data_IF_278992080448
#
_entry.id   IF_278992080448
#
_cell.length_a   1.000
_cell.length_b   1.000
_cell.length_c   1.000
_cell.angle_alpha   90.00
_cell.angle_beta   90.00
_cell.angle_gamma   90.00
#
_symmetry.space_group_name_H-M   'P 1'
#
loop_
_entity.id
_entity.type
_entity.pdbx_description
1 polymer ?
#
# COMPACT_ATOMS: atom_id res chain seq x y z
N UNK A 1 21.60 13.69 -9.20
CA UNK A 1 21.33 12.56 -8.33
C UNK A 1 19.67 13.08 -8.70
N UNK A 2 18.75 12.69 -9.34
CA UNK A 2 17.27 12.87 -9.38
C UNK A 2 16.57 12.73 -8.54
N UNK A 3 15.68 13.75 -7.71
CA UNK A 3 14.88 13.35 -6.98
C UNK A 3 13.65 12.65 -7.71
N UNK A 4 13.47 11.78 -7.33
CA UNK A 4 12.25 10.80 -7.85
C UNK A 4 10.89 11.19 -7.36
N UNK A 5 10.31 11.99 -7.90
CA UNK A 5 8.53 12.45 -7.46
C UNK A 5 7.90 11.01 -7.40
N UNK A 6 7.59 10.56 -6.42
CA UNK A 6 6.56 9.72 -6.40
C UNK A 6 5.22 9.68 -5.33
N UNK A 7 4.17 9.73 -6.41
CA UNK A 7 2.57 10.24 -5.58
C UNK A 7 1.40 8.80 -5.34
N UNK A 8 1.25 8.90 -4.25
CA UNK A 8 0.19 7.70 -3.20
C UNK A 8 -1.35 8.44 -3.59
N UNK A 9 -2.04 7.34 -4.41
CA UNK A 9 -3.72 7.74 -4.71
C UNK A 9 -3.96 6.95 -2.77
N UNK A 10 -4.67 7.43 -2.56
CA UNK A 10 -5.22 7.27 -1.07
C UNK A 10 -6.81 7.35 -1.53
N UNK A 11 -7.50 6.73 -1.94
CA UNK A 11 -8.97 6.60 -2.28
C UNK A 11 -9.58 5.80 -1.21
N UNK A 12 -10.49 6.32 -0.05
CA UNK A 12 -10.68 6.07 0.93
C UNK A 12 -12.24 5.89 0.98
N UNK A 13 -12.91 4.91 1.55
CA UNK A 13 -14.26 4.39 1.74
C UNK A 13 -14.85 5.99 1.94
N UNK A 14 -14.78 6.71 2.99
CA UNK A 14 -14.92 8.02 3.44
C UNK A 14 -13.95 8.48 4.24
N UNK A 15 -14.61 9.85 4.52
CA UNK A 15 -13.55 11.02 5.31
C UNK A 15 -13.01 10.67 6.23
N UNK A 16 -13.36 9.78 7.35
CA UNK A 16 -13.04 9.54 8.17
C UNK A 16 -12.21 8.48 8.05
N UNK A 17 -11.83 7.65 7.33
CA UNK A 17 -11.22 6.80 6.70
C UNK A 17 -9.85 7.01 6.89
N UNK A 18 -8.70 6.86 7.05
CA UNK A 18 -7.32 6.82 6.37
C UNK A 18 -6.64 5.47 6.19
N UNK A 19 -5.82 4.70 5.19
CA UNK A 19 -5.00 3.68 4.78
C UNK A 19 -3.81 4.16 5.59
N UNK A 20 -3.39 2.49 6.37
CA UNK A 20 -2.30 2.40 6.84
C UNK A 20 -0.88 2.57 5.68
N UNK A 21 -1.55 1.95 4.39
CA UNK A 21 -0.45 1.23 4.02
C UNK A 21 1.09 2.50 3.73
N UNK A 22 0.00 2.97 2.70
CA UNK A 22 1.72 4.35 2.97
C UNK A 22 2.23 4.78 3.98
N UNK A 23 2.31 5.54 5.26
CA UNK A 23 2.78 5.76 6.33
C UNK A 23 3.39 4.46 6.80
N UNK A 24 2.82 3.04 6.73
CA UNK A 24 3.69 2.10 7.21
C UNK A 24 4.67 2.07 5.88
N UNK A 25 4.74 2.19 4.53
CA UNK A 25 5.70 1.71 3.52
C UNK A 25 6.59 2.70 3.98
N UNK A 26 6.34 4.16 3.69
CA UNK A 26 6.93 5.17 3.81
C UNK A 26 7.65 5.52 5.33
N UNK A 27 7.17 5.23 6.36
CA UNK A 27 7.94 4.53 7.43
C UNK A 27 9.44 4.07 7.46
N UNK A 28 9.30 2.61 6.27
CA UNK A 28 10.25 1.33 6.36
C UNK A 28 11.42 2.98 5.24
N UNK A 29 11.27 4.12 4.64
CA UNK A 29 11.74 4.22 3.35
C UNK A 29 12.36 5.93 3.97
N UNK A 30 11.72 6.16 4.76
CA UNK A 30 12.14 7.87 5.29
C UNK A 30 13.78 8.17 5.51
N UNK A 31 14.25 7.39 5.81
CA UNK A 31 15.58 7.36 5.62
C UNK A 31 16.31 7.90 4.50
N UNK A 32 16.11 7.63 3.28
CA UNK A 32 16.11 7.55 1.87
C UNK A 32 15.58 8.73 1.23
N UNK A 33 16.65 9.70 1.37
CA UNK A 33 16.08 10.74 0.68
C UNK A 33 16.23 11.04 -0.89
N UNK A 34 16.35 9.97 -1.60
CA UNK A 34 16.96 9.64 -3.43
C UNK A 34 14.63 9.79 -3.78
N UNK A 35 13.92 9.80 -2.60
CA UNK A 35 12.19 9.48 -3.30
C UNK A 35 11.46 10.96 -2.40
N UNK A 36 11.00 11.70 -3.69
CA UNK A 36 10.14 12.62 -2.63
C UNK A 36 8.82 11.97 -2.96
N UNK A 37 8.46 12.05 -1.82
CA UNK A 37 6.68 11.25 -1.61
C UNK A 37 5.57 12.20 -1.65
N UNK A 38 4.43 12.31 -2.62
CA UNK A 38 3.43 13.26 -2.13
C UNK A 38 1.92 12.27 -2.29
N UNK A 39 0.90 12.91 -1.95
CA UNK A 39 -0.04 12.17 -1.54
C UNK A 39 -1.22 12.82 -2.60
N UNK A 40 -2.03 12.13 -3.05
CA UNK A 40 -3.28 12.56 -3.43
C UNK A 40 -4.46 11.96 -2.50
N UNK A 41 -5.23 12.54 -1.72
CA UNK A 41 -6.22 11.83 -0.85
C UNK A 41 -7.86 12.34 -1.55
N UNK A 42 -8.54 11.13 -1.47
CA UNK A 42 -9.90 11.02 -1.84
C UNK A 42 -10.96 10.17 -1.54
N UNK A 43 -12.29 10.45 -1.58
CA UNK A 43 -13.33 9.28 -1.68
C UNK A 43 -13.77 8.50 -2.64
N UNK A 44 -14.22 7.54 -2.67
CA UNK A 44 -14.72 6.93 -4.03
C UNK A 44 -15.63 7.15 -4.35
N UNK A 45 -16.58 8.27 -3.73
CA UNK A 45 -17.79 9.06 -4.28
C UNK A 45 -17.63 11.19 -5.09
N UNK A 46 -15.53 10.97 -5.17
CA UNK A 46 -15.33 12.39 -5.59
C UNK A 46 -15.57 11.64 -6.71
N UNK A 47 -15.38 13.21 -8.26
CA UNK A 47 -15.38 13.33 -9.38
C UNK A 47 -13.73 12.97 -9.62
N UNK A 48 -13.73 11.57 -10.31
CA UNK A 48 -13.12 11.50 -11.25
C UNK A 48 -11.96 12.24 -11.92
N UNK A 49 -12.80 12.85 -12.19
CA UNK A 49 -11.81 13.94 -13.13
C UNK A 49 -10.30 15.00 -12.46
N UNK A 50 -11.39 15.12 -11.09
CA UNK A 50 -11.15 16.33 -10.67
C UNK A 50 -9.72 15.46 -9.80
N UNK A 51 -9.79 14.12 -9.49
CA UNK A 51 -8.78 13.38 -9.31
C UNK A 51 -7.65 12.83 -10.25
N UNK A 52 -7.79 12.99 -11.07
CA UNK A 52 -7.33 12.82 -12.22
C UNK A 52 -6.16 13.98 -12.68
N UNK A 53 -6.99 15.14 -12.72
CA UNK A 53 -6.45 16.57 -13.04
C UNK A 53 -5.51 16.79 -11.47
N UNK A 54 -5.97 16.23 -10.63
CA UNK A 54 -4.58 16.79 -9.18
C UNK A 54 -3.45 15.82 -9.72
N UNK A 55 -3.73 14.74 -10.06
CA UNK A 55 -2.59 13.66 -9.93
C UNK A 55 -1.62 14.31 -11.45
N UNK A 56 -2.38 14.69 -12.58
CA UNK A 56 -1.49 14.76 -13.37
C UNK A 56 -1.27 16.21 -12.96
N UNK A 57 -1.39 17.50 -12.47
CA UNK A 57 -0.24 18.32 -11.99
C UNK A 57 0.55 18.25 -11.37
N UNK A 58 1.03 16.89 -10.82
CA UNK A 58 2.14 17.04 -9.94
C UNK A 58 3.53 16.27 -10.89
N UNK A 59 2.65 15.14 -12.30
CA UNK A 59 3.58 14.70 -13.18
C UNK A 59 4.45 13.59 -12.33
N UNK A 60 4.23 12.73 -11.56
CA UNK A 60 5.18 11.97 -11.00
C UNK A 60 5.79 10.76 -11.71
N UNK A 61 6.88 10.82 -11.43
CA UNK A 61 7.46 9.13 -12.21
C UNK A 61 6.87 7.49 -11.92
N UNK A 62 6.42 7.60 -10.12
CA UNK A 62 6.34 6.62 -9.89
C UNK A 62 4.55 7.08 -9.19
N UNK A 63 3.57 5.86 -9.95
CA UNK A 63 2.31 6.19 -9.34
C UNK A 63 1.91 4.79 -8.39
N UNK A 64 1.65 5.04 -7.13
CA UNK A 64 1.67 3.83 -6.07
C UNK A 64 -0.11 3.92 -5.49
N UNK A 65 -0.26 3.16 -5.46
CA UNK A 65 -2.20 2.86 -5.05
C UNK A 65 -2.14 1.67 -3.82
N UNK A 66 -3.23 1.44 -2.65
CA UNK A 66 -3.38 0.11 -1.83
C UNK A 66 -4.85 -0.34 -3.00
N UNK A 67 -4.92 -1.34 -2.87
CA UNK A 67 -6.19 -1.58 -3.78
C UNK A 67 -7.54 -2.34 -2.79
N UNK A 68 -8.19 -1.90 -2.60
CA UNK A 68 -9.30 -2.38 -1.80
C UNK A 68 -10.49 -2.90 -2.33
N UNK A 69 -11.29 -3.93 -1.94
CA UNK A 69 -12.58 -4.12 -2.73
C UNK A 69 -13.33 -3.18 -2.88
N UNK A 70 -13.67 -2.33 -2.22
CA UNK A 70 -14.56 -0.79 -2.21
C UNK A 70 -14.16 0.37 -3.30
N UNK A 71 -12.62 0.37 -3.19
CA UNK A 71 -12.04 1.41 -3.89
C UNK A 71 -11.64 0.80 -5.03
N UNK A 72 -11.71 -0.46 -5.95
CA UNK A 72 -11.10 -1.25 -6.94
C UNK A 72 -11.80 -0.29 -8.48
N UNK A 73 -12.85 -0.27 -8.60
CA UNK A 73 -13.57 0.10 -9.76
C UNK A 73 -13.10 1.67 -9.41
N UNK A 74 -13.12 2.14 -8.66
CA UNK A 74 -12.85 3.80 -8.86
C UNK A 74 -11.50 3.86 -9.30
N UNK A 75 -10.47 3.46 -8.53
CA UNK A 75 -8.95 2.98 -8.60
C UNK A 75 -8.82 3.34 -10.39
N UNK A 76 -9.42 2.06 -10.50
CA UNK A 76 -8.66 1.46 -12.04
C UNK A 76 -9.23 2.37 -12.93
N UNK A 77 -10.54 3.25 -12.84
CA UNK A 77 -10.68 4.54 -13.58
C UNK A 77 -10.18 5.57 -13.43
N UNK A 78 -9.68 5.91 -12.17
CA UNK A 78 -8.55 6.96 -12.24
C UNK A 78 -7.07 6.75 -12.75
N UNK A 79 -6.67 5.63 -12.21
CA UNK A 79 -5.36 4.73 -13.16
C UNK A 79 -5.02 4.98 -14.53
N UNK A 80 -6.25 4.55 -14.97
CA UNK A 80 -6.04 4.16 -16.71
C UNK A 80 -6.51 5.68 -17.48
N UNK A 81 -6.95 6.58 -16.70
CA UNK A 81 -6.89 8.31 -17.21
C UNK A 81 -5.76 8.66 -17.09
N UNK A 82 -4.91 8.25 -15.71
CA UNK A 82 -4.48 9.35 -15.37
C UNK A 82 -2.99 8.26 -16.34
N UNK A 83 -2.48 6.97 -16.69
CA UNK A 83 -1.55 6.44 -17.49
C UNK A 83 -1.76 7.27 -18.98
N UNK A 84 -3.16 6.96 -19.18
CA UNK A 84 -3.47 7.63 -20.78
C UNK A 84 -2.79 9.03 -21.00
N UNK A 85 -2.48 10.11 -19.93
CA UNK A 85 -1.96 11.18 -19.96
C UNK A 85 -0.64 11.08 -19.41
N UNK A 86 -0.09 10.45 -18.64
CA UNK A 86 1.48 10.12 -18.53
C UNK A 86 1.88 9.00 -18.76
N UNK A 87 2.03 8.30 -19.62
CA UNK A 87 2.09 6.87 -20.30
C UNK A 87 4.09 6.55 -19.67
N UNK A 88 4.68 7.40 -19.51
CA UNK A 88 6.00 7.07 -18.58
C UNK A 88 5.77 6.78 -16.91
N UNK A 89 4.72 6.71 -16.71
CA UNK A 89 4.20 6.97 -15.27
C UNK A 89 4.75 5.61 -14.63
N UNK A 90 5.53 4.79 -14.18
CA UNK A 90 5.67 3.82 -13.70
C UNK A 90 3.95 3.23 -12.65
N UNK A 91 3.10 2.76 -13.00
CA UNK A 91 1.60 2.58 -12.21
C UNK A 91 2.04 1.62 -11.05
N UNK A 92 2.25 0.89 -9.42
CA UNK A 92 2.37 0.51 -9.14
C UNK A 92 0.94 0.03 -7.87
N UNK A 93 0.93 -0.99 -7.94
CA UNK A 93 -0.77 -1.21 -6.85
C UNK A 93 0.07 -2.75 -5.82
N UNK A 94 -0.91 -2.16 -5.08
CA UNK A 94 -1.01 -3.28 -3.80
C UNK A 94 -1.95 -3.58 -3.31
N UNK A 95 -1.72 -4.27 -1.94
CA UNK A 95 -3.52 -4.64 -1.12
C UNK A 95 -3.89 -5.97 -1.36
N UNK A 96 -4.48 -5.79 -0.79
CA UNK A 96 -5.57 -7.52 -0.34
C UNK A 96 -6.34 -7.80 -1.92
N UNK A 97 -6.52 -7.44 -2.71
CA UNK A 97 -7.04 -7.75 -4.13
C UNK A 97 -5.77 -8.52 -4.71
N UNK A 98 -4.66 -8.64 -4.22
CA UNK A 98 -3.37 -8.70 -4.76
C UNK A 98 -3.52 -9.90 -4.16
N UNK A 99 -3.39 -10.38 -3.36
CA UNK A 99 -3.10 -11.89 -2.27
C UNK A 99 -3.06 -13.33 -3.33
N UNK A 100 -3.93 -12.94 -4.32
CA UNK A 100 -3.87 -14.40 -5.22
C UNK A 100 -2.87 -14.13 -6.13
N UNK A 101 -3.37 -14.89 -7.58
CA UNK A 101 -2.62 -15.16 -8.85
C UNK A 101 -3.20 -13.81 -9.69
N UNK A 102 -2.61 -13.02 -10.30
CA UNK A 102 -2.55 -11.86 -10.42
C UNK A 102 -2.40 -12.24 -12.27
N UNK A 103 -2.44 -12.89 -12.95
CA UNK A 103 -1.96 -12.70 -14.55
C UNK A 103 -3.26 -12.39 -14.76
N UNK A 104 -4.24 -13.18 -14.93
CA UNK A 104 -5.76 -12.36 -15.49
C UNK A 104 -5.53 -10.83 -14.91
N UNK A 105 -5.56 -10.56 -14.01
CA UNK A 105 -5.92 -8.77 -13.80
C UNK A 105 -4.79 -8.39 -14.72
N UNK A 106 -3.21 -8.45 -14.86
CA UNK A 106 -2.62 -7.54 -15.75
C UNK A 106 -2.61 -7.76 -16.84
N UNK A 107 -3.22 -8.66 -17.46
CA UNK A 107 -3.83 -8.97 -19.00
C UNK A 107 -4.46 -8.09 -19.28
N UNK A 108 -5.36 -7.98 -18.42
CA UNK A 108 -6.71 -7.15 -18.46
C UNK A 108 -6.25 -6.14 -17.99
N UNK A 109 -5.60 -4.87 -17.53
CA UNK A 109 -5.03 -3.80 -17.01
C UNK A 109 -3.51 -3.33 -17.72
N UNK A 110 -3.71 -3.62 -18.99
CA UNK A 110 -1.90 -3.57 -19.34
C UNK A 110 -1.34 -1.68 -18.86
N UNK A 111 -1.86 -1.46 -18.66
CA UNK A 111 -1.96 0.24 -17.66
C UNK A 111 -0.98 0.21 -16.61
N UNK A 112 -1.39 -1.34 -15.86
CA UNK A 112 -0.60 -1.44 -14.45
C UNK A 112 0.83 -2.34 -15.08
N UNK A 113 1.82 -1.59 -14.10
CA UNK A 113 3.03 -1.99 -14.71
C UNK A 113 3.36 -3.13 -13.86
N UNK A 114 2.66 -3.19 -12.87
CA UNK A 114 3.53 -4.26 -11.50
C UNK A 114 2.23 -4.22 -10.30
N UNK A 115 2.43 -5.18 -9.88
CA UNK A 115 1.64 -5.17 -8.24
C UNK A 115 2.76 -6.42 -7.44
N UNK A 116 2.30 -5.88 -6.40
CA UNK A 116 2.75 -6.33 -5.24
C UNK A 116 2.17 -7.52 -3.90
N UNK A 117 2.50 -8.37 -4.26
CA UNK A 117 1.77 -9.90 -4.19
C UNK A 117 1.98 -10.00 -2.70
N UNK A 118 1.42 -9.51 -0.72
CA UNK A 118 1.71 -9.49 0.68
C UNK A 118 2.18 -8.49 0.44
N UNK A 119 3.05 -8.21 1.78
CA UNK A 119 3.23 -7.42 2.77
C UNK A 119 4.29 -6.57 2.37
N UNK A 120 3.94 -5.20 2.16
CA UNK A 120 5.66 -4.31 1.45
C UNK A 120 5.95 -3.61 1.80
N UNK A 121 6.40 -3.64 2.96
CA UNK A 121 7.34 -2.80 3.90
C UNK A 121 8.79 -3.06 3.51
N UNK A 122 9.24 -4.62 3.53
CA UNK A 122 10.82 -4.80 3.19
C UNK A 122 10.90 -5.05 1.79
N UNK A 123 10.15 -4.92 0.99
CA UNK A 123 9.85 -5.15 -0.52
C UNK A 123 10.00 -4.29 -1.25
N UNK A 124 8.92 -3.27 -0.81
CA UNK A 124 8.49 -1.90 -1.85
C UNK A 124 10.12 -1.12 -1.50
N UNK A 125 10.74 -0.78 -0.58
CA UNK A 125 12.02 -0.35 -0.75
C UNK A 125 13.39 -0.54 -1.04
N UNK A 126 12.71 -2.18 -1.57
CA UNK A 126 13.91 -2.91 -2.63
C UNK A 126 13.51 -2.66 -4.04
N UNK A 127 12.69 -2.51 -4.40
CA UNK A 127 11.60 -2.04 -5.70
C UNK A 127 12.23 -1.25 -5.84
N UNK A 128 11.94 -0.12 -5.15
CA UNK A 128 12.45 1.66 -5.69
C UNK A 128 13.89 1.57 -6.17
N UNK A 129 14.75 0.69 -5.35
CA UNK A 129 16.06 0.92 -6.01
C UNK A 129 16.68 0.39 -7.61
N UNK A 130 14.89 0.00 -8.15
CA UNK A 130 15.15 -1.20 -9.51
C UNK A 130 13.88 -0.26 -10.11
N UNK A 131 12.84 0.44 -9.81
CA UNK A 131 11.96 0.47 -10.41
C UNK A 131 11.94 1.05 -11.80
N UNK A 132 13.02 1.69 -12.41
CA UNK A 132 12.95 2.01 -14.31
C UNK A 132 14.13 1.06 -14.76
N UNK A 133 13.98 -0.34 -13.86
CA UNK A 133 15.12 -1.47 -14.42
C UNK A 133 14.11 -2.53 -14.35
N UNK A 134 13.00 -3.07 -15.04
CA UNK A 134 12.26 -3.77 -15.16
C UNK A 134 13.08 -5.70 -15.43
N UNK A 135 14.22 -5.34 -15.78
CA UNK A 135 15.47 -6.53 -16.02
C UNK A 135 15.71 -6.73 -14.71
N UNK A 136 15.12 -5.86 -13.53
CA UNK A 136 16.26 -6.37 -12.02
C UNK A 136 14.74 -6.91 -11.60
N UNK A 137 13.44 -6.14 -11.91
CA UNK A 137 12.34 -7.05 -11.15
C UNK A 137 12.10 -8.13 -10.33
N UNK A 138 12.79 -9.37 -11.31
CA UNK A 138 12.95 -10.88 -10.52
C UNK A 138 13.63 -11.33 -9.74
N UNK A 139 14.21 -9.96 -8.72
CA UNK A 139 14.85 -9.84 -7.81
C UNK A 139 14.21 -9.83 -6.82
N UNK A 140 13.13 -9.00 -6.73
CA UNK A 140 12.20 -8.39 -5.84
C UNK A 140 10.60 -9.54 -5.40
N UNK A 141 10.81 -9.95 -4.09
CA UNK A 141 9.98 -10.75 -3.48
C UNK A 141 8.76 -10.48 -3.78
N UNK A 142 7.21 -11.06 -3.87
CA UNK A 142 5.74 -10.61 -4.05
C UNK A 142 6.09 -9.61 -5.45
N UNK A 143 6.34 -9.06 -6.37
CA UNK A 143 6.51 -8.88 -7.62
C UNK A 143 5.55 -9.44 -8.86
N UNK A 144 4.99 -9.13 -9.14
CA UNK A 144 4.04 -9.70 -9.95
C UNK A 144 3.83 -8.75 -11.32
N UNK A 145 4.16 -9.61 -12.57
CA UNK A 145 4.28 -7.74 -13.64
C UNK A 145 4.33 -9.17 -14.80
N UNK A 146 3.72 -7.97 -15.76
CA UNK A 146 4.56 -8.82 -17.68
C UNK A 146 5.31 -8.85 -18.16
N UNK A 147 6.09 -9.15 -18.20
CA UNK A 147 7.64 -9.04 -19.40
C UNK A 147 6.99 -8.61 -20.76
N UNK A 148 8.28 -7.55 -21.35
CA UNK A 148 8.31 -6.74 -22.35
C UNK A 148 7.25 -8.03 -23.77
N UNK A 149 7.62 -8.67 -23.54
CA UNK A 149 7.18 -10.41 -24.32
C UNK A 149 5.88 -10.51 -23.86
N UNK A 150 5.11 -9.85 -22.33
CA UNK A 150 4.20 -10.89 -22.26
C UNK A 150 3.97 -11.91 -21.57
N UNK A 151 5.26 -12.42 -20.94
CA UNK A 151 5.25 -13.22 -19.85
C UNK A 151 5.05 -13.03 -18.91
N UNK A 152 3.89 -13.47 -17.95
CA UNK A 152 3.48 -13.04 -16.31
C UNK A 152 4.72 -13.48 -15.99
N UNK A 153 5.20 -13.10 -14.68
CA UNK A 153 6.27 -13.22 -13.63
C UNK A 153 5.74 -13.40 -12.38
N UNK A 154 5.63 -13.99 -11.56
CA UNK A 154 5.08 -14.15 -10.06
C UNK A 154 6.83 -14.55 -9.08
N UNK A 155 7.29 -13.53 -8.61
CA UNK A 155 7.86 -14.13 -7.48
C UNK A 155 7.71 -14.57 -6.36
N UNK A 156 6.45 -14.93 -6.08
CA UNK A 156 5.74 -15.58 -4.72
C UNK A 156 5.43 -14.36 -4.11
N UNK A 157 5.23 -15.03 -2.68
CA UNK A 157 3.70 -14.10 -1.79
C UNK A 157 5.24 -13.17 -0.58
N UNK A 158 5.66 -11.94 -0.63
CA UNK A 158 6.31 -11.49 0.11
C UNK A 158 5.66 -11.42 1.54
N UNK A 159 6.11 -11.45 2.79
CA UNK A 159 5.66 -11.94 4.38
C UNK A 159 7.07 -10.98 5.08
N UNK A 160 6.63 -10.37 6.23
CA UNK A 160 7.75 -9.34 6.61
C UNK A 160 7.68 -10.66 7.67
N UNK A 161 8.93 -10.91 7.90
CA UNK A 161 9.42 -11.92 8.96
C UNK A 161 9.46 -11.26 10.50
N UNK A 162 10.32 -9.92 10.65
CA UNK A 162 10.41 -9.47 12.07
C UNK A 162 9.11 -8.25 11.62
N UNK A 163 8.16 -8.56 12.25
CA UNK A 163 6.85 -7.48 12.31
C UNK A 163 6.96 -6.44 13.25
N UNK A 164 7.65 -7.05 14.59
CA UNK A 164 8.32 -5.99 15.77
C UNK A 164 9.11 -5.35 15.57
N UNK A 165 10.16 -5.71 14.49
CA UNK A 165 11.48 -4.94 14.12
C UNK A 165 11.27 -3.54 12.88
N UNK A 166 10.00 -3.24 12.17
CA UNK A 166 9.52 -2.47 11.50
C UNK A 166 9.49 -1.31 12.00
N UNK A 167 9.56 0.19 11.68
CA UNK A 167 9.41 1.33 11.68
C UNK A 167 7.82 1.54 12.17
N UNK A 168 7.52 2.00 13.12
CA UNK A 168 5.57 2.35 13.36
C UNK A 168 5.22 3.09 12.46
N UNK A 169 4.34 3.01 11.72
CA UNK A 169 3.54 3.98 10.94
C UNK A 169 3.31 5.17 11.52
N UNK A 170 2.97 5.11 12.44
CA UNK A 170 2.78 6.63 13.17
C UNK A 170 3.93 8.06 13.36
N UNK A 171 5.64 7.01 12.79
CA UNK A 171 6.64 7.71 12.72
C UNK A 171 6.45 8.85 11.23
N UNK A 172 5.68 8.16 10.28
CA UNK A 172 5.13 9.00 9.18
C UNK A 172 4.73 9.86 8.90
N UNK A 173 5.26 11.01 8.22
CA UNK A 173 4.10 12.25 7.67
C UNK A 173 2.95 12.15 6.87
N UNK A 174 2.96 11.19 6.71
CA UNK A 174 1.66 10.51 6.16
C UNK A 174 0.77 9.80 6.68
N UNK A 175 0.99 9.77 8.14
CA UNK A 175 0.52 9.76 9.45
C UNK A 175 -0.31 10.67 10.01
N UNK A 176 -2.11 10.56 9.58
CA UNK A 176 -2.90 11.16 9.72
C UNK A 176 -3.39 11.37 11.21
N UNK A 177 -3.33 12.68 11.93
CA UNK A 177 -3.11 12.85 12.89
C UNK A 177 -4.82 13.54 13.07
N UNK A 178 -5.26 14.15 11.85
CA UNK A 178 -6.40 15.29 12.18
C UNK A 178 -7.90 14.14 12.12
N UNK A 179 -7.97 12.86 11.93
CA UNK A 179 -8.46 11.80 11.59
C UNK A 179 -9.63 11.43 13.54
N UNK A 180 -11.06 11.37 13.21
CA UNK A 180 -11.41 11.54 14.23
C UNK A 180 -10.94 10.14 15.01
N UNK A 181 -10.33 9.21 14.64
CA UNK A 181 -9.63 8.10 14.92
C UNK A 181 -8.62 7.47 14.21
N UNK A 182 -7.50 6.59 14.72
CA UNK A 182 -6.49 5.97 14.01
C UNK A 182 -6.42 4.79 14.11
N UNK A 183 -6.05 4.18 13.27
CA UNK A 183 -6.13 2.45 13.24
C UNK A 183 -4.58 2.09 13.56
N UNK A 184 -4.78 1.04 14.69
CA UNK A 184 -3.33 0.76 15.25
C UNK A 184 -3.37 -0.86 15.05
N UNK A 185 -2.46 -1.04 14.27
CA UNK A 185 -2.23 -2.69 14.38
C UNK A 185 -1.66 -3.30 15.10
N UNK A 186 -1.74 -4.37 15.58
CA UNK A 186 -1.29 -4.82 16.55
C UNK A 186 -0.65 -6.15 16.11
N UNK A 187 -1.56 -6.68 15.24
CA UNK A 187 -1.11 -8.46 14.80
C UNK A 187 -1.09 -8.31 13.52
N UNK A 188 -0.33 -8.96 13.17
CA UNK A 188 -0.43 -9.40 11.96
C UNK A 188 -0.83 -11.26 11.52
N UNK A 189 -1.76 -11.33 10.48
CA UNK A 189 -2.57 -12.93 10.58
C UNK A 189 -3.56 -13.87 11.03
N UNK A 190 -3.94 -14.74 11.24
CA UNK A 190 -5.44 -14.98 12.02
C UNK A 190 -5.05 -16.86 12.01
N UNK A 191 -5.20 -17.42 13.36
CA UNK A 191 -5.38 -18.68 13.26
C UNK A 191 -6.51 -19.22 12.81
N UNK A 192 -7.63 -19.14 12.47
CA UNK A 192 -8.77 -18.93 11.82
C UNK A 192 -8.58 -19.66 10.20
N UNK A 193 -9.58 -20.28 10.13
CA UNK A 193 -9.50 -20.58 8.25
C UNK A 193 -10.74 -20.35 7.83
N UNK A 194 -11.23 -18.96 8.01
CA UNK A 194 -12.55 -19.07 7.55
C UNK A 194 -12.78 -18.70 5.71
N UNK A 195 -13.39 -19.17 5.39
CA UNK A 195 -13.52 -20.02 3.63
C UNK A 195 -13.48 -18.37 2.90
N UNK A 196 -14.29 -17.06 4.05
CA UNK A 196 -14.72 -16.30 3.19
C UNK A 196 -13.32 -15.25 3.58
N UNK A 197 -12.35 -15.35 4.65
CA UNK A 197 -11.66 -14.18 4.66
C UNK A 197 -10.19 -14.40 4.24
N UNK A 198 -10.02 -13.21 3.57
CA UNK A 198 -8.49 -12.69 2.96
C UNK A 198 -7.23 -13.15 3.57
N UNK A 199 -7.43 -13.26 5.17
CA UNK A 199 -6.39 -13.84 6.33
C UNK A 199 -6.56 -15.00 6.69
N UNK A 200 -7.39 -15.63 6.32
CA UNK A 200 -8.13 -17.15 6.46
C UNK A 200 -6.79 -17.95 7.07
N UNK A 201 -6.71 -18.80 7.79
CA UNK A 201 -5.03 -19.74 7.79
C UNK A 201 -3.82 -19.04 7.84
N UNK A 202 -3.31 -17.54 7.57
CA UNK A 202 -2.03 -16.95 7.31
C UNK A 202 -1.81 -16.94 9.13
N UNK A 203 -0.38 -18.22 8.70
CA UNK A 203 0.28 -18.47 9.45
C UNK A 203 2.42 -17.99 8.95
N UNK A 204 2.91 -17.54 9.86
CA UNK A 204 2.72 -17.86 11.57
C UNK A 204 1.62 -16.22 11.92
N UNK A 205 1.20 -16.37 13.02
CA UNK A 205 0.69 -15.06 13.44
C UNK A 205 1.47 -14.48 14.26
N UNK A 206 1.68 -13.25 13.80
CA UNK A 206 2.48 -11.72 14.49
C UNK A 206 1.99 -11.09 15.38
N UNK A 207 2.52 -10.80 16.57
CA UNK A 207 2.34 -10.05 17.48
C UNK A 207 3.17 -8.63 17.68
N UNK A 208 2.79 -7.58 18.06
CA UNK A 208 3.73 -6.66 18.19
C UNK A 208 3.63 -7.25 20.14
N UNK A 209 4.90 -6.54 20.86
CA UNK A 209 4.79 -6.89 22.36
C UNK A 209 3.92 -5.77 23.27
N UNK A 210 3.40 -5.99 24.39
CA UNK A 210 2.43 -5.23 25.09
C UNK A 210 3.32 -3.92 25.19
N UNK A 211 4.44 -4.32 24.95
CA UNK A 211 5.14 -3.06 25.61
C UNK A 211 5.32 -1.66 24.66
N UNK A 212 5.53 -2.52 23.08
CA UNK A 212 5.47 -1.72 21.90
C UNK A 212 3.98 -0.81 21.91
N UNK A 213 2.86 -1.87 22.15
CA UNK A 213 1.46 -1.34 21.64
C UNK A 213 1.41 -0.35 22.64
N UNK A 214 2.14 -0.06 23.96
CA UNK A 214 1.80 0.86 25.19
C UNK A 214 2.40 2.01 24.64
N UNK A 215 3.55 2.21 24.08
CA UNK A 215 4.12 3.06 23.39
C UNK A 215 3.50 3.92 22.48
N UNK A 216 3.08 2.90 21.08
CA UNK A 216 1.93 3.36 20.44
C UNK A 216 0.75 3.82 20.88
N UNK A 217 0.29 3.50 21.61
CA UNK A 217 -0.38 4.08 22.30
C UNK A 217 -0.71 5.33 23.20
N UNK A 218 0.78 5.53 23.88
CA UNK A 218 0.84 6.40 24.67
C UNK A 218 0.97 7.51 23.46
N UNK A 219 1.45 7.22 21.97
CA UNK A 219 2.26 8.72 21.21
C UNK A 219 0.64 9.54 20.42
N UNK A 220 0.00 8.16 20.11
CA UNK A 220 -1.50 8.40 19.74
C UNK A 220 -2.29 9.33 20.98
N UNK A 221 -2.20 8.79 22.29
CA UNK A 221 -3.30 9.43 23.12
C UNK A 221 -1.76 11.42 23.57
N UNK A 222 -1.30 11.26 23.23
CA UNK A 222 -0.15 12.53 23.11
C UNK A 222 -0.63 13.93 22.19
N UNK A 223 -0.74 12.60 20.82
CA UNK A 223 -1.50 13.53 20.03
C UNK A 223 -3.07 14.20 19.92
N UNK A 224 -3.62 13.33 20.84
CA UNK A 224 -5.34 13.95 21.48
C UNK A 224 -6.29 13.14 20.76
N UNK A 225 -5.26 12.40 20.23
CA UNK A 225 -6.87 11.24 20.00
C UNK A 225 -7.52 10.48 20.73
N UNK A 226 -8.73 10.69 20.81
CA UNK A 226 -9.64 9.84 22.23
C UNK A 226 -10.31 8.58 21.91
N UNK A 227 -10.18 8.43 20.63
CA UNK A 227 -10.88 6.79 19.84
C UNK A 227 -9.47 6.47 18.88
N UNK A 228 -9.36 5.04 18.95
CA UNK A 228 -8.74 4.39 18.34
C UNK A 228 -9.22 3.54 17.50
N UNK A 229 -9.35 2.42 16.68
CA UNK A 229 -9.70 1.21 16.20
C UNK A 229 -8.66 0.41 15.93
N UNK A 230 -8.25 -0.90 17.04
CA UNK A 230 -7.46 -1.78 17.13
C UNK A 230 -7.92 -2.60 15.81
N UNK A 231 -7.45 -3.03 15.40
CA UNK A 231 -7.04 -4.02 13.94
C UNK A 231 -6.55 -5.04 14.99
N UNK A 232 -7.57 -5.75 15.65
CA UNK A 232 -7.19 -7.08 16.03
C UNK A 232 -8.04 -8.23 14.92
N UNK A 233 -6.89 -9.45 14.74
CA UNK A 233 -7.56 -10.34 13.64
C UNK A 233 -8.39 -11.03 14.92
N UNK A 234 -9.82 -10.53 15.26
CA UNK A 234 -10.84 -10.84 15.51
C UNK A 234 -11.47 -12.00 15.13
N UNK A 235 -11.50 -13.45 15.48
CA UNK A 235 -12.33 -14.39 15.12
C UNK A 235 -13.76 -13.54 15.20
N UNK A 236 -14.26 -12.64 14.27
CA UNK A 236 -16.08 -12.81 14.72
C UNK A 236 -16.75 -13.93 14.84
N UNK A 237 -17.30 -14.23 16.61
CA UNK A 237 -18.02 -15.02 16.68
C UNK A 237 -19.59 -14.92 15.99
#
# INVERSE_FOLDING_TARGET
MCIRDSLWIDLNSSYAHSSLALPALHAQIAKNNSVKWEIVSATINENTGMIVDEIYRHRPDILAATTWLFNHEQLMHVASRVKALLPEACLVLGGPEFLGDNEEFLRKNPFVDCVFRGEGEEVFPQWLTCWNHPEQWHTVPGLCYLTPNKEYKDNGIARVLNFAGLVPPEQSRFFNWSKPFVQLETTRGCFNTCAFCVSGGEKPVRTLSIESIRERLQLIHAHGIKLSLIHISEPTR
#
